data_IF_529501448814
#
_entry.id   IF_529501448814
#
_cell.length_a   1.000
_cell.length_b   1.000
_cell.length_c   1.000
_cell.angle_alpha   90.00
_cell.angle_beta   90.00
_cell.angle_gamma   90.00
#
_symmetry.space_group_name_H-M   'P 1'
#
loop_
_entity.id
_entity.type
_entity.pdbx_description
1 polymer ?
#
# COMPACT_ATOMS: atom_id res chain seq x y z
N UNK A 1 -28.72 -20.31 -11.68
CA UNK A 1 -28.60 -19.70 -10.19
C UNK A 1 -29.58 -18.49 -10.36
N UNK A 2 -30.73 -18.53 -10.15
CA UNK A 2 -31.65 -17.59 -10.51
C UNK A 2 -31.10 -15.81 -10.08
N UNK A 3 -31.61 -14.82 -10.83
CA UNK A 3 -31.93 -13.59 -10.94
C UNK A 3 -32.12 -12.97 -9.12
N UNK A 4 -30.82 -12.62 -8.94
CA UNK A 4 -31.55 -11.41 -7.81
C UNK A 4 -31.88 -10.18 -8.63
N UNK A 5 -33.81 -9.92 -8.47
CA UNK A 5 -33.88 -9.00 -9.16
C UNK A 5 -34.09 -7.95 -8.34
N UNK A 6 -33.28 -8.03 -7.20
CA UNK A 6 -32.96 -6.60 -6.25
C UNK A 6 -31.28 -6.69 -6.31
N UNK A 7 -30.87 -6.96 -7.12
CA UNK A 7 -29.21 -6.22 -7.69
C UNK A 7 -29.35 -5.14 -8.34
N UNK A 8 -28.54 -3.88 -8.43
CA UNK A 8 -27.74 -3.81 -7.12
C UNK A 8 -27.97 -3.47 -5.97
N UNK A 9 -29.34 -3.50 -5.52
CA UNK A 9 -29.64 -2.24 -4.44
C UNK A 9 -29.37 -3.48 -3.21
N UNK A 10 -29.44 -4.51 -3.13
CA UNK A 10 -29.26 -5.74 -2.39
C UNK A 10 -27.74 -6.06 -1.73
N UNK A 11 -26.99 -5.04 -0.93
CA UNK A 11 -25.56 -5.20 -0.96
C UNK A 11 -25.04 -6.69 -0.24
N UNK A 12 -26.03 -7.28 0.92
CA UNK A 12 -25.72 -9.08 1.03
C UNK A 12 -25.67 -9.97 -0.37
N UNK A 13 -26.24 -9.27 -1.65
CA UNK A 13 -26.12 -10.18 -2.71
C UNK A 13 -24.28 -10.61 -3.75
N UNK A 14 -23.78 -11.26 -3.65
CA UNK A 14 -22.82 -11.81 -4.17
C UNK A 14 -22.23 -12.41 -5.57
N UNK A 15 -23.56 -12.45 -5.82
CA UNK A 15 -23.53 -13.39 -7.38
C UNK A 15 -22.66 -12.46 -8.61
N UNK A 16 -22.49 -11.53 -8.80
CA UNK A 16 -21.37 -10.72 -9.12
C UNK A 16 -20.23 -10.47 -9.34
N UNK A 17 -20.10 -10.88 -7.51
CA UNK A 17 -18.41 -10.66 -6.83
C UNK A 17 -17.95 -11.75 -7.61
N UNK A 18 -18.73 -13.01 -7.37
CA UNK A 18 -18.63 -14.29 -7.75
C UNK A 18 -17.94 -14.92 -9.00
N UNK A 19 -18.92 -14.16 -9.91
CA UNK A 19 -18.38 -14.10 -11.59
C UNK A 19 -17.07 -13.25 -11.79
N UNK A 20 -16.78 -12.41 -11.26
CA UNK A 20 -15.61 -11.81 -11.57
C UNK A 20 -14.41 -12.66 -11.12
N UNK A 21 -14.45 -14.21 -10.44
CA UNK A 21 -13.77 -14.89 -9.80
C UNK A 21 -12.33 -14.01 -8.88
N UNK A 22 -12.61 -13.16 -8.47
CA UNK A 22 -11.37 -12.16 -8.03
C UNK A 22 -11.66 -12.25 -6.48
N UNK A 23 -10.73 -12.55 -5.55
CA UNK A 23 -10.83 -12.73 -4.39
C UNK A 23 -10.82 -11.32 -3.18
N UNK A 24 -11.09 -10.26 -3.88
CA UNK A 24 -11.00 -8.96 -3.21
C UNK A 24 -11.59 -7.85 -4.17
N UNK A 25 -12.92 -8.52 -4.89
CA UNK A 25 -13.78 -7.32 -5.98
C UNK A 25 -14.68 -6.38 -4.72
N UNK A 26 -15.21 -5.89 -4.95
CA UNK A 26 -16.19 -4.47 -4.37
C UNK A 26 -17.73 -4.75 -5.44
N UNK A 27 -18.22 -4.71 -4.59
CA UNK A 27 -19.80 -4.38 -5.04
C UNK A 27 -20.24 -2.86 -5.43
N UNK A 28 -20.67 -1.83 -6.77
CA UNK A 28 -20.56 -0.41 -6.62
C UNK A 28 -21.87 -0.41 -6.33
N UNK A 29 -22.60 0.27 -5.63
CA UNK A 29 -23.68 0.84 -5.12
C UNK A 29 -23.85 1.85 -4.74
N UNK A 30 -24.25 3.12 -5.31
CA UNK A 30 -25.63 2.39 -6.78
C UNK A 30 -24.54 1.90 -7.46
N UNK A 31 -24.91 1.13 -8.85
CA UNK A 31 -24.94 1.22 -9.88
C UNK A 31 -24.18 1.89 -10.57
N UNK A 32 -23.01 2.31 -11.52
CA UNK A 32 -22.81 2.92 -12.60
C UNK A 32 -23.46 3.24 -13.76
N UNK A 33 -23.83 4.10 -14.33
CA UNK A 33 -23.75 4.01 -15.91
C UNK A 33 -22.51 4.37 -16.47
N UNK A 34 -22.37 3.75 -17.20
CA UNK A 34 -20.61 3.92 -18.31
C UNK A 34 -21.09 3.27 -19.75
N UNK A 35 -19.94 4.79 -20.04
CA UNK A 35 -20.00 4.46 -22.05
C UNK A 35 -19.48 3.43 -22.32
N UNK A 36 -19.87 2.44 -22.76
CA UNK A 36 -18.98 1.17 -23.72
C UNK A 36 -19.02 1.27 -24.93
N UNK A 37 -17.51 1.58 -25.69
CA UNK A 37 -17.26 1.58 -27.18
C UNK A 37 -16.76 0.28 -27.00
N UNK A 38 -17.46 -0.60 -28.33
CA UNK A 38 -16.87 -1.83 -28.79
C UNK A 38 -15.78 -1.95 -30.06
N UNK A 39 -15.00 -2.83 -30.32
CA UNK A 39 -14.51 -2.47 -31.20
C UNK A 39 -15.01 -2.50 -32.61
N UNK A 40 -16.20 -2.17 -32.94
CA UNK A 40 -17.27 -2.20 -34.02
C UNK A 40 -17.39 -0.92 -34.39
N UNK A 41 -16.98 -0.14 -33.25
CA UNK A 41 -17.12 1.29 -33.49
C UNK A 41 -18.56 1.74 -32.71
N UNK A 42 -19.31 0.60 -32.31
CA UNK A 42 -20.95 1.18 -31.41
C UNK A 42 -20.47 0.95 -30.05
N UNK A 43 -21.44 2.10 -29.56
CA UNK A 43 -21.44 2.89 -28.42
C UNK A 43 -22.45 2.22 -27.74
N UNK A 44 -22.51 1.50 -26.45
CA UNK A 44 -23.43 1.52 -25.82
C UNK A 44 -23.70 1.79 -24.01
N UNK A 45 -24.66 1.64 -23.43
CA UNK A 45 -24.68 2.58 -22.04
C UNK A 45 -24.41 0.99 -21.57
N UNK A 46 -23.91 0.56 -20.41
CA UNK A 46 -23.60 -0.51 -19.39
C UNK A 46 -23.79 0.00 -18.09
N UNK A 47 -24.21 -0.89 -17.12
CA UNK A 47 -23.91 -0.31 -15.71
C UNK A 47 -23.18 -1.03 -15.21
N UNK A 48 -22.15 -0.58 -14.04
CA UNK A 48 -21.10 -0.95 -13.85
C UNK A 48 -21.60 -1.41 -12.27
N UNK A 49 -21.40 -2.88 -11.63
CA UNK A 49 -22.43 -3.28 -10.50
C UNK A 49 -21.26 -3.82 -9.66
N UNK A 50 -20.04 -4.27 -10.20
CA UNK A 50 -18.92 -4.92 -9.26
C UNK A 50 -17.65 -4.45 -10.00
N UNK A 51 -16.44 -4.41 -9.13
CA UNK A 51 -15.25 -4.11 -9.47
C UNK A 51 -13.89 -4.34 -8.76
N UNK A 52 -13.13 -5.13 -9.13
CA UNK A 52 -11.40 -5.21 -8.59
C UNK A 52 -10.44 -5.22 -9.36
N UNK A 53 -9.33 -5.28 -8.90
CA UNK A 53 -7.94 -4.03 -9.37
C UNK A 53 -7.47 -4.98 -10.64
N UNK A 54 -8.54 -5.95 -11.28
CA UNK A 54 -7.83 -6.65 -12.38
C UNK A 54 -8.97 -7.02 -13.36
N UNK A 55 -10.58 -6.73 -12.97
CA UNK A 55 -11.66 -6.93 -13.95
C UNK A 55 -12.40 -5.87 -13.11
N UNK A 56 -13.39 -5.87 -14.28
CA UNK A 56 -14.80 -4.88 -13.88
C UNK A 56 -16.27 -5.82 -14.36
N UNK A 57 -17.11 -5.38 -13.69
CA UNK A 57 -18.42 -6.20 -14.09
C UNK A 57 -19.18 -5.19 -14.71
N UNK A 58 -19.71 -5.33 -15.82
CA UNK A 58 -20.63 -5.13 -16.40
C UNK A 58 -22.22 -5.21 -16.97
N UNK A 59 -22.87 -4.84 -16.51
CA UNK A 59 -24.69 -5.27 -17.08
C UNK A 59 -25.13 -4.31 -18.07
N UNK A 60 -25.19 -4.74 -18.77
CA UNK A 60 -25.57 -4.25 -20.41
C UNK A 60 -26.77 -5.21 -21.34
N UNK A 61 -27.96 -4.66 -21.26
CA UNK A 61 -29.36 -5.46 -21.25
C UNK A 61 -29.50 -4.57 -23.11
N UNK A 62 -29.01 -3.78 -23.74
CA UNK A 62 -28.89 -3.14 -25.38
C UNK A 62 -27.93 -3.97 -26.10
N UNK A 63 -26.80 -4.78 -26.03
CA UNK A 63 -26.20 -5.77 -26.52
C UNK A 63 -25.07 -6.33 -26.17
N UNK A 64 -24.71 -7.53 -26.41
CA UNK A 64 -23.67 -8.43 -26.23
C UNK A 64 -22.30 -7.48 -26.33
N UNK A 65 -21.42 -7.51 -25.20
CA UNK A 65 -20.34 -7.09 -25.10
C UNK A 65 -19.19 -8.29 -25.67
N UNK A 66 -18.35 -7.76 -26.42
CA UNK A 66 -17.44 -8.67 -27.42
C UNK A 66 -16.09 -8.49 -26.79
N UNK A 67 -15.28 -9.11 -27.55
CA UNK A 67 -13.78 -9.64 -26.70
C UNK A 67 -13.13 -8.45 -26.37
N UNK A 68 -13.25 -7.53 -27.07
CA UNK A 68 -12.06 -6.22 -26.59
C UNK A 68 -13.34 -4.95 -26.57
N UNK A 69 -12.84 -4.19 -25.36
CA UNK A 69 -14.36 -3.29 -25.06
C UNK A 69 -13.19 -2.05 -24.63
N UNK A 70 -13.88 -0.72 -24.59
CA UNK A 70 -13.19 0.09 -24.06
C UNK A 70 -14.50 0.81 -23.03
N UNK A 71 -14.20 1.13 -22.17
CA UNK A 71 -15.09 1.92 -20.98
C UNK A 71 -14.90 3.35 -20.37
N UNK A 72 -15.50 3.83 -20.81
CA UNK A 72 -15.67 5.76 -20.20
C UNK A 72 -16.16 5.49 -19.04
N UNK A 73 -15.50 5.93 -17.89
CA UNK A 73 -15.71 6.36 -16.64
C UNK A 73 -16.11 8.08 -16.27
N UNK A 74 -15.09 8.66 -16.89
CA UNK A 74 -15.18 10.26 -17.42
C UNK A 74 -14.03 10.30 -18.44
N UNK A 75 -14.12 11.89 -18.83
CA UNK A 75 -13.84 12.60 -19.99
C UNK A 75 -11.73 12.33 -20.02
N UNK A 76 -11.21 11.78 -18.86
CA UNK A 76 -9.93 11.61 -18.59
C UNK A 76 -9.93 10.33 -18.01
N UNK A 77 -10.72 9.09 -17.81
CA UNK A 77 -10.49 8.23 -17.41
C UNK A 77 -11.13 7.22 -18.24
N UNK A 78 -10.70 5.92 -18.52
CA UNK A 78 -11.43 4.63 -18.97
C UNK A 78 -10.24 3.70 -18.98
N UNK A 79 -11.12 2.80 -18.80
CA UNK A 79 -10.87 1.15 -19.05
C UNK A 79 -10.57 0.34 -20.16
N UNK A 80 -10.07 -0.40 -20.70
CA UNK A 80 -9.80 -0.88 -21.72
C UNK A 80 -9.30 -2.92 -21.31
N UNK A 81 -10.18 -3.01 -22.09
CA UNK A 81 -9.70 -4.74 -21.92
C UNK A 81 -10.80 -5.53 -22.94
N UNK A 82 -10.54 -6.87 -21.80
CA UNK A 82 -11.99 -8.02 -22.48
C UNK A 82 -12.90 -8.46 -22.16
N UNK A 83 -13.88 -8.38 -22.62
CA UNK A 83 -14.78 -8.58 -22.09
C UNK A 83 -15.71 -9.92 -22.44
N UNK A 84 -16.09 -10.80 -21.54
CA UNK A 84 -16.98 -12.21 -21.73
C UNK A 84 -17.70 -11.89 -20.79
N UNK A 85 -18.89 -13.33 -21.14
CA UNK A 85 -19.82 -13.32 -20.45
C UNK A 85 -19.72 -14.17 -18.97
N UNK A 86 -19.55 -13.45 -17.79
CA UNK A 86 -19.93 -13.90 -16.44
C UNK A 86 -20.90 -14.23 -16.17
N UNK A 87 -21.94 -14.43 -16.28
CA UNK A 87 -23.33 -15.59 -15.81
C UNK A 87 -23.98 -15.69 -17.13
N UNK A 88 -24.15 -16.99 -16.99
CA UNK A 88 -25.13 -17.52 -17.99
C UNK A 88 -26.63 -17.54 -18.43
N UNK A 89 -26.91 -17.35 -19.39
CA UNK A 89 -28.42 -16.46 -19.57
C UNK A 89 -28.45 -14.78 -18.79
N UNK A 90 -27.48 -14.09 -18.20
CA UNK A 90 -27.44 -12.92 -17.79
C UNK A 90 -27.27 -11.90 -18.61
N UNK A 91 -27.12 -10.56 -18.97
CA UNK A 91 -26.60 -9.56 -19.67
C UNK A 91 -25.30 -9.02 -18.81
N UNK A 92 -24.73 -9.88 -17.98
CA UNK A 92 -23.75 -9.77 -17.15
C UNK A 92 -22.25 -10.26 -17.44
N UNK A 93 -21.29 -8.63 -17.97
CA UNK A 93 -19.99 -9.37 -19.01
C UNK A 93 -19.04 -8.63 -17.33
N UNK A 94 -18.06 -9.88 -17.35
CA UNK A 94 -16.84 -9.88 -16.42
C UNK A 94 -16.01 -8.77 -17.79
N UNK A 95 -14.81 -7.86 -17.60
CA UNK A 95 -13.81 -7.12 -18.46
C UNK A 95 -12.83 -7.45 -17.67
N UNK A 96 -11.89 -8.10 -18.19
CA UNK A 96 -10.57 -8.15 -17.71
C UNK A 96 -9.74 -7.15 -18.12
N UNK A 97 -9.40 -6.26 -16.95
CA UNK A 97 -8.49 -5.29 -17.30
C UNK A 97 -7.29 -5.32 -18.93
N UNK A 98 -7.10 -4.58 -19.32
CA UNK A 98 -5.89 -4.92 -19.55
C UNK A 98 -4.95 -3.52 -19.62
N UNK A 99 -5.82 -2.38 -19.62
CA UNK A 99 -4.78 -0.95 -19.50
C UNK A 99 -6.05 -0.23 -19.03
N UNK A 100 -5.68 0.85 -17.95
CA UNK A 100 -6.45 1.54 -17.74
C UNK A 100 -5.84 3.25 -17.78
N UNK A 101 -6.54 3.83 -18.37
CA UNK A 101 -6.05 5.29 -19.26
C UNK A 101 -6.66 6.78 -18.24
N UNK A 102 -5.59 6.90 -17.57
CA UNK A 102 -6.33 8.15 -17.04
C UNK A 102 -5.30 9.63 -17.16
N UNK A 103 -5.60 10.62 -17.42
CA UNK A 103 -5.03 11.97 -17.53
C UNK A 103 -4.52 11.92 -18.20
N UNK A 104 -2.99 11.38 -18.41
CA UNK A 104 -1.89 11.34 -19.03
C UNK A 104 -0.87 9.58 -19.03
N UNK A 105 -1.53 8.88 -17.77
CA UNK A 105 -0.74 7.88 -17.15
C UNK A 105 -1.58 6.33 -18.49
N UNK A 106 -0.56 5.43 -18.64
CA UNK A 106 -1.04 4.23 -18.76
C UNK A 106 -0.93 2.74 -17.21
N UNK A 107 -2.03 2.69 -17.16
CA UNK A 107 -1.70 1.22 -16.24
C UNK A 107 -2.44 0.48 -16.58
N UNK A 108 -1.85 -1.20 -15.89
CA UNK A 108 -1.84 -2.75 -16.17
C UNK A 108 -3.29 -2.61 -15.30
N UNK A 109 -3.51 -1.92 -14.60
CA UNK A 109 -4.44 -2.21 -13.77
C UNK A 109 -5.32 -1.15 -12.47
N UNK A 110 -6.46 -1.35 -12.07
CA UNK A 110 -6.91 -0.46 -11.69
C UNK A 110 -6.25 -0.17 -9.83
N UNK A 111 -6.73 1.32 -9.43
CA UNK A 111 -5.66 1.87 -8.60
C UNK A 111 -7.30 1.80 -7.91
N UNK A 112 -7.93 1.33 -6.49
CA UNK A 112 -8.82 1.09 -6.03
C UNK A 112 -9.55 2.24 -5.44
N UNK A 113 -8.60 3.07 -4.44
CA UNK A 113 -8.61 4.15 -4.43
C UNK A 113 -8.84 5.30 -5.11
N UNK A 114 -8.64 5.67 -6.31
CA UNK A 114 -8.61 6.49 -7.28
C UNK A 114 -10.21 6.11 -8.01
N UNK A 115 -10.56 5.26 -8.00
CA UNK A 115 -12.04 4.48 -8.38
C UNK A 115 -13.03 4.75 -7.60
N UNK A 116 -12.39 4.40 -6.09
CA UNK A 116 -13.57 5.04 -5.36
C UNK A 116 -13.68 6.62 -5.13
N UNK A 117 -12.53 7.12 -5.47
CA UNK A 117 -12.83 8.56 -5.47
C UNK A 117 -13.41 9.47 -6.76
N UNK A 118 -13.04 9.14 -8.07
CA UNK A 118 -13.67 8.39 -8.99
C UNK A 118 -15.56 8.25 -9.13
N UNK A 119 -15.80 7.32 -8.33
CA UNK A 119 -17.41 6.62 -8.27
C UNK A 119 -18.16 7.63 -7.43
N UNK A 120 -17.52 8.56 -5.89
CA UNK A 120 -17.89 9.52 -5.45
C UNK A 120 -18.00 11.13 -5.94
N UNK A 121 -17.38 11.21 -6.93
CA UNK A 121 -17.03 12.45 -7.74
C UNK A 121 -18.38 12.93 -8.33
N UNK A 122 -19.43 12.14 -8.87
CA UNK A 122 -20.30 12.18 -9.15
C UNK A 122 -22.25 12.04 -8.49
N UNK A 123 -21.47 12.51 -7.80
CA UNK A 123 -23.22 12.74 -6.62
C UNK A 123 -22.84 14.30 -6.90
N UNK A 124 -24.20 14.20 -8.05
CA UNK A 124 -24.46 15.62 -8.36
C UNK A 124 -25.40 16.38 -7.05
N UNK A 125 -24.33 17.74 -6.83
CA UNK A 125 -25.33 19.02 -6.36
C UNK A 125 -26.53 19.09 -6.01
N UNK A 126 -27.21 19.47 -4.77
CA UNK A 126 -28.41 19.27 -3.86
C UNK A 126 -28.87 20.60 -4.68
N UNK A 127 -29.43 20.99 -6.13
CA UNK A 127 -29.69 21.92 -6.40
C UNK A 127 -31.13 21.48 -7.18
N UNK A 128 -31.31 20.19 -7.37
CA UNK A 128 -32.99 19.32 -7.92
C UNK A 128 -33.85 19.02 -6.99
N UNK A 129 -33.37 19.19 -5.38
CA UNK A 129 -34.64 18.65 -4.72
C UNK A 129 -34.97 19.53 -3.73
N UNK A 130 -35.15 20.79 -4.31
CA UNK A 130 -36.52 22.10 -3.83
C UNK A 130 -37.47 21.79 -4.65
N UNK A 131 -38.00 20.90 -4.15
CA UNK A 131 -39.40 20.40 -4.47
C UNK A 131 -40.36 19.59 -3.35
N UNK A 132 -40.95 19.94 -2.50
CA UNK A 132 -42.50 19.19 -1.64
C UNK A 132 -41.76 19.23 -0.47
N UNK A 133 -41.44 19.80 0.96
CA UNK A 133 -41.99 19.10 1.73
C UNK A 133 -41.77 20.60 2.65
N UNK A 134 -42.79 21.00 3.88
CA UNK A 134 -42.79 21.72 5.06
C UNK A 134 -42.01 21.39 6.09
N UNK A 135 -41.35 22.05 6.20
CA UNK A 135 -40.20 22.24 7.93
C UNK A 135 -41.40 21.55 9.52
N UNK A 136 -40.75 21.19 10.23
CA UNK A 136 -39.46 21.43 10.83
C UNK A 136 -38.92 20.27 11.79
N UNK A 137 -37.61 20.12 10.97
CA UNK A 137 -35.71 19.81 11.47
C UNK A 137 -35.23 20.33 10.57
N UNK A 138 -35.07 21.51 11.29
CA UNK A 138 -33.68 23.04 10.41
C UNK A 138 -33.02 22.43 9.33
N UNK A 139 -33.42 22.72 7.61
CA UNK A 139 -32.72 22.48 6.60
C UNK A 139 -31.32 22.54 6.78
N UNK A 140 -30.73 23.30 8.05
CA UNK A 140 -29.22 23.25 8.44
C UNK A 140 -28.80 22.06 8.48
N UNK A 141 -29.52 21.43 9.57
CA UNK A 141 -28.90 19.78 9.94
C UNK A 141 -29.04 19.39 8.59
N UNK A 142 -29.97 19.32 7.58
CA UNK A 142 -30.03 18.01 6.79
C UNK A 142 -28.64 18.62 5.39
N UNK A 143 -28.35 19.97 5.37
CA UNK A 143 -27.17 20.27 4.47
C UNK A 143 -26.06 19.77 4.94
N UNK A 144 -25.58 19.92 6.35
CA UNK A 144 -24.39 19.36 7.36
C UNK A 144 -24.48 18.23 7.12
N UNK A 145 -25.48 17.13 7.19
CA UNK A 145 -25.25 15.59 7.24
C UNK A 145 -25.37 15.56 5.63
N UNK A 146 -25.75 16.28 4.72
CA UNK A 146 -25.12 15.59 2.67
C UNK A 146 -24.30 16.27 2.60
N UNK A 147 -23.57 17.00 3.54
CA UNK A 147 -21.96 17.42 3.28
C UNK A 147 -20.88 16.91 3.56
N UNK A 148 -21.21 16.40 4.93
CA UNK A 148 -20.76 15.10 5.92
C UNK A 148 -20.69 13.78 5.42
N UNK A 149 -22.13 13.37 4.83
CA UNK A 149 -22.53 12.36 4.12
C UNK A 149 -21.65 12.08 2.41
N UNK A 150 -21.28 13.46 2.03
CA UNK A 150 -19.96 13.19 1.30
C UNK A 150 -18.52 12.98 1.40
N UNK A 151 -18.81 13.12 2.58
CA UNK A 151 -17.16 12.80 3.55
C UNK A 151 -17.56 11.23 4.06
N UNK A 152 -18.76 10.65 4.05
CA UNK A 152 -18.58 9.28 4.65
C UNK A 152 -18.12 8.74 3.13
N UNK A 153 -17.25 8.66 2.06
CA UNK A 153 -17.35 7.83 1.53
C UNK A 153 -16.52 6.17 2.86
N UNK A 154 -16.41 6.67 3.61
CA UNK A 154 -15.96 5.61 4.98
C UNK A 154 -16.74 4.58 5.43
N UNK A 155 -18.14 5.14 4.96
CA UNK A 155 -19.64 4.03 5.69
C UNK A 155 -19.58 3.10 6.12
N UNK A 156 -18.49 2.10 4.99
CA UNK A 156 -18.56 0.66 4.74
C UNK A 156 -17.93 0.13 6.11
N UNK A 157 -16.87 0.25 6.81
CA UNK A 157 -16.01 -0.37 7.63
C UNK A 157 -16.08 0.77 9.14
N UNK A 158 -16.67 2.04 9.46
CA UNK A 158 -16.15 2.43 10.94
C UNK A 158 -17.08 3.30 11.33
N UNK A 159 -17.02 3.55 12.84
CA UNK A 159 -18.02 4.06 13.60
C UNK A 159 -17.48 5.80 13.40
N UNK A 160 -18.82 6.52 12.61
CA UNK A 160 -18.11 8.10 12.78
C UNK A 160 -18.54 8.39 13.38
N UNK A 161 -18.24 9.82 14.43
CA UNK A 161 -19.02 10.48 14.98
C UNK A 161 -18.61 11.81 14.33
N UNK A 162 -19.72 12.59 14.50
CA UNK A 162 -20.29 14.12 13.59
C UNK A 162 -20.40 15.11 15.13
N UNK A 163 -19.92 15.94 14.43
CA UNK A 163 -20.00 17.46 15.45
C UNK A 163 -20.25 18.57 14.49
N UNK A 164 -20.86 19.81 15.24
CA UNK A 164 -20.91 20.87 14.55
C UNK A 164 -20.26 21.67 15.62
N UNK A 165 -19.45 22.58 14.91
CA UNK A 165 -18.74 24.17 16.41
C UNK A 165 -19.42 24.90 16.04
N UNK A 166 -20.33 25.97 16.62
CA UNK A 166 -20.98 27.02 16.68
C UNK A 166 -20.55 28.06 17.82
N UNK A 167 -19.99 28.88 17.29
CA UNK A 167 -19.45 29.86 18.32
C UNK A 167 -18.66 29.71 19.26
N UNK A 168 -18.32 28.35 19.14
CA UNK A 168 -16.58 27.84 20.08
C UNK A 168 -17.81 26.32 20.67
N UNK A 169 -18.81 26.52 20.89
CA UNK A 169 -19.34 25.30 21.49
C UNK A 169 -19.51 24.02 20.51
N UNK A 170 -19.28 23.15 20.67
CA UNK A 170 -19.50 21.46 20.12
C UNK A 170 -20.59 21.29 20.39
N UNK A 171 -21.13 20.82 19.33
CA UNK A 171 -23.07 19.83 19.64
C UNK A 171 -22.72 18.63 18.77
N UNK A 172 -22.46 17.66 19.08
CA UNK A 172 -22.76 16.55 18.62
C UNK A 172 -24.18 16.37 17.70
N UNK A 173 -23.97 15.97 16.52
CA UNK A 173 -24.94 15.32 15.39
C UNK A 173 -25.24 14.39 15.33
N UNK A 174 -26.44 13.60 16.02
CA UNK A 174 -26.95 12.65 16.17
C UNK A 174 -27.22 11.52 17.82
N UNK A 175 -27.30 10.59 17.74
CA UNK A 175 -27.41 9.88 18.81
C UNK A 175 -26.12 9.00 19.75
N UNK A 176 -25.07 9.17 18.44
CA UNK A 176 -23.59 8.87 19.47
C UNK A 176 -22.73 9.86 19.48
N UNK A 177 -21.79 9.07 20.02
CA UNK A 177 -20.65 10.11 20.80
C UNK A 177 -19.54 9.44 21.51
N UNK A 178 -18.38 10.18 21.17
CA UNK A 178 -17.29 9.72 21.66
C UNK A 178 -17.47 9.59 23.15
N UNK A 179 -17.00 8.41 23.81
CA UNK A 179 -16.47 8.21 25.27
C UNK A 179 -15.70 9.35 26.02
N UNK A 180 -14.94 9.30 25.29
CA UNK A 180 -13.80 10.55 25.27
C UNK A 180 -14.17 12.00 25.20
N UNK A 181 -14.00 12.46 25.78
CA UNK A 181 -14.52 13.94 25.19
C UNK A 181 -12.84 14.99 24.59
N UNK A 182 -12.49 15.04 23.88
CA UNK A 182 -11.66 15.43 22.77
C UNK A 182 -11.79 17.01 22.29
N UNK A 183 -12.14 17.46 23.16
CA UNK A 183 -12.57 18.67 23.02
C UNK A 183 -12.05 19.69 22.33
N UNK A 184 -10.89 19.92 23.88
CA UNK A 184 -9.90 20.95 23.26
C UNK A 184 -9.33 20.19 21.73
N UNK A 185 -8.78 19.42 21.26
CA UNK A 185 -8.31 19.11 20.12
C UNK A 185 -9.71 19.62 18.68
N UNK A 186 -10.51 19.40 18.98
CA UNK A 186 -11.66 19.48 18.18
C UNK A 186 -11.77 21.05 17.99
N UNK A 187 -11.77 21.57 18.99
CA UNK A 187 -11.89 23.14 18.82
C UNK A 187 -10.54 23.82 17.86
N UNK A 188 -9.54 23.27 18.81
CA UNK A 188 -8.21 23.44 17.66
C UNK A 188 -8.18 23.55 16.13
N UNK A 189 -8.40 21.99 15.90
CA UNK A 189 -8.59 21.59 14.22
C UNK A 189 -9.91 22.25 13.41
N UNK A 190 -11.22 22.59 14.78
CA UNK A 190 -12.37 23.55 14.14
C UNK A 190 -11.58 25.29 13.52
N UNK A 191 -11.29 25.53 14.59
CA UNK A 191 -10.40 27.03 14.87
C UNK A 191 -9.71 26.87 13.66
N UNK A 192 -8.94 26.23 13.26
CA UNK A 192 -7.95 26.67 12.49
C UNK A 192 -8.49 26.46 10.85
N UNK A 193 -9.58 25.39 10.74
CA UNK A 193 -10.21 25.01 9.63
C UNK A 193 -11.27 26.15 9.07
N UNK A 194 -11.86 26.93 9.86
CA UNK A 194 -12.21 28.64 9.94
C UNK A 194 -11.70 29.66 9.19
N UNK A 195 -10.33 29.63 10.27
CA UNK A 195 -9.50 30.44 9.96
C UNK A 195 -8.59 30.87 8.69
N UNK A 196 -8.50 29.32 8.07
CA UNK A 196 -7.72 29.23 6.82
C UNK A 196 -8.87 29.09 5.67
N UNK A 197 -10.56 29.03 6.39
CA UNK A 197 -11.27 28.92 4.76
C UNK A 197 -11.15 27.54 4.25
N UNK A 198 -10.43 26.56 4.44
CA UNK A 198 -10.57 24.94 3.87
C UNK A 198 -10.52 24.56 4.83
N UNK A 199 -11.01 22.85 4.31
CA UNK A 199 -11.04 21.65 5.29
C UNK A 199 -9.81 21.25 5.82
N UNK A 200 -9.68 21.10 6.82
CA UNK A 200 -8.81 20.94 7.51
C UNK A 200 -8.46 18.67 7.70
N UNK A 201 -7.29 18.18 8.15
CA UNK A 201 -7.55 16.22 8.23
C UNK A 201 -6.60 16.55 9.31
N UNK A 202 -6.37 16.02 10.24
CA UNK A 202 -5.68 15.62 11.27
C UNK A 202 -6.05 13.98 12.18
N UNK A 203 -4.86 13.38 12.48
CA UNK A 203 -4.95 12.21 13.44
C UNK A 203 -4.77 12.83 14.83
N UNK A 204 -5.59 12.11 15.63
CA UNK A 204 -5.96 12.32 16.71
C UNK A 204 -5.76 11.05 17.52
N UNK A 205 -5.11 11.42 19.20
CA UNK A 205 -5.24 9.81 19.78
C UNK A 205 -5.81 9.87 20.87
N UNK A 206 -6.65 8.78 21.01
CA UNK A 206 -7.18 9.04 22.43
C UNK A 206 -6.34 9.69 23.61
N UNK A 207 -6.84 10.12 24.59
CA UNK A 207 -6.28 10.18 26.10
C UNK A 207 -4.82 9.55 26.74
N UNK A 208 -6.34 7.67 26.43
CA UNK A 208 -4.88 6.92 26.55
C UNK A 208 -4.29 5.87 26.37
N UNK A 209 -4.43 6.63 24.77
CA UNK A 209 -3.41 6.04 23.80
C UNK A 209 -4.09 4.59 23.04
N UNK A 210 -5.16 4.01 23.41
CA UNK A 210 -5.77 3.03 22.62
C UNK A 210 -6.53 3.08 21.47
N UNK A 211 -6.51 4.52 20.75
CA UNK A 211 -7.75 4.34 19.88
C UNK A 211 -7.38 5.13 19.13
N UNK A 212 -7.15 5.40 18.04
CA UNK A 212 -6.61 6.31 17.03
C UNK A 212 -8.04 6.91 16.29
N UNK A 213 -8.63 8.01 16.28
CA UNK A 213 -9.11 8.78 15.30
C UNK A 213 -8.37 9.69 14.25
N UNK A 214 -9.50 9.39 13.03
CA UNK A 214 -8.90 10.43 11.84
C UNK A 214 -10.13 11.66 12.22
N UNK A 215 -9.86 13.15 12.25
CA UNK A 215 -10.73 14.48 12.12
C UNK A 215 -10.74 14.29 10.66
N UNK A 216 -11.75 15.01 10.45
CA UNK A 216 -12.09 15.76 9.71
C UNK A 216 -12.81 16.95 10.16
N UNK A 217 -12.53 18.22 9.43
CA UNK A 217 -13.05 20.10 10.31
C UNK A 217 -13.08 20.61 8.73
N UNK A 218 -13.83 20.46 8.42
CA UNK A 218 -14.63 21.58 6.99
C UNK A 218 -15.64 23.19 7.43
N UNK A 219 -14.91 24.22 6.71
CA UNK A 219 -15.62 25.45 7.54
C UNK A 219 -16.73 25.56 6.66
N UNK A 220 -18.11 25.93 7.41
CA UNK A 220 -19.65 26.13 6.52
C UNK A 220 -19.35 27.83 6.56
N UNK A 221 -20.37 27.92 5.43
CA UNK A 221 -20.63 29.37 4.88
C UNK A 221 -21.13 30.33 5.73
N UNK A 222 -21.43 29.81 6.81
CA UNK A 222 -22.05 30.56 7.91
C UNK A 222 -21.46 30.72 9.39
N UNK A 223 -19.86 30.73 9.23
CA UNK A 223 -18.82 30.58 10.18
C UNK A 223 -19.12 29.49 10.95
N UNK A 224 -19.77 28.89 10.75
CA UNK A 224 -19.30 27.23 11.64
C UNK A 224 -18.90 26.33 11.02
N UNK A 225 -18.63 25.16 12.08
CA UNK A 225 -17.54 24.34 11.26
C UNK A 225 -17.82 22.93 11.41
N UNK A 226 -18.14 21.77 10.64
CA UNK A 226 -18.68 20.57 10.60
C UNK A 226 -17.25 19.73 11.11
N UNK A 227 -18.00 19.24 12.08
CA UNK A 227 -16.66 17.92 12.29
C UNK A 227 -17.04 16.58 11.68
N UNK A 228 -15.77 15.64 11.62
CA UNK A 228 -15.91 14.56 11.60
C UNK A 228 -15.24 13.41 12.43
N UNK A 229 -15.36 12.70 13.27
CA UNK A 229 -14.08 12.35 13.65
C UNK A 229 -14.64 10.50 13.40
N UNK A 230 -13.43 9.83 12.69
CA UNK A 230 -13.46 8.76 12.51
C UNK A 230 -12.35 7.66 13.41
N UNK A 231 -13.00 6.52 13.62
CA UNK A 231 -12.02 5.20 14.76
C UNK A 231 -11.88 4.86 13.14
N UNK A 232 -10.54 5.25 13.31
CA UNK A 232 -9.38 4.01 12.37
C UNK A 232 -8.57 2.90 12.96
N UNK A 233 -8.77 2.48 14.50
CA UNK A 233 -7.84 1.77 15.11
C UNK A 233 -7.90 0.63 14.32
N UNK A 234 -9.00 -0.10 14.11
CA UNK A 234 -9.26 -1.42 13.27
C UNK A 234 -8.65 -1.58 12.04
N UNK A 235 -8.86 -0.53 11.42
CA UNK A 235 -8.17 -0.29 9.76
C UNK A 235 -6.63 -0.53 10.06
N UNK A 236 -6.12 0.70 10.85
CA UNK A 236 -4.78 0.49 10.81
C UNK A 236 -4.32 -1.13 11.46
N UNK A 237 -4.77 -1.52 12.60
CA UNK A 237 -4.66 -2.80 12.84
C UNK A 237 -4.36 -3.92 11.93
N UNK A 238 -5.70 -3.94 11.26
CA UNK A 238 -5.89 -4.55 10.04
C UNK A 238 -4.60 -4.76 9.03
N UNK A 239 -4.48 -3.15 8.29
CA UNK A 239 -3.22 -3.16 7.26
C UNK A 239 -1.77 -3.50 7.57
N UNK A 240 -2.15 -3.17 9.28
CA UNK A 240 -0.23 -3.59 9.38
C UNK A 240 -0.41 -5.15 9.57
N UNK A 241 -1.42 -5.90 9.77
CA UNK A 241 -1.76 -7.31 9.83
C UNK A 241 -1.38 -7.57 8.67
N UNK A 242 -1.79 -7.11 7.73
CA UNK A 242 -1.83 -7.50 6.41
C UNK A 242 -0.23 -7.26 5.68
N UNK A 243 0.32 -6.50 5.98
CA UNK A 243 1.51 -5.84 5.86
C UNK A 243 2.95 -7.15 6.37
N UNK A 244 2.34 -7.20 7.70
CA UNK A 244 2.97 -8.26 8.25
C UNK A 244 2.65 -9.85 7.69
N UNK A 245 1.86 -10.39 7.17
CA UNK A 245 1.15 -11.53 7.07
C UNK A 245 1.73 -11.80 5.70
N UNK A 246 2.34 -10.76 4.64
CA UNK A 246 2.97 -10.41 2.87
C UNK A 246 4.60 -10.72 3.88
N UNK A 247 4.52 -10.00 4.53
CA UNK A 247 6.24 -9.91 4.98
C UNK A 247 6.26 -11.80 5.26
N UNK A 248 5.34 -12.03 6.15
CA UNK A 248 5.93 -13.46 7.09
C UNK A 248 5.98 -14.68 5.23
N UNK A 249 5.15 -14.28 4.58
CA UNK A 249 4.65 -15.23 3.18
C UNK A 249 6.34 -15.00 2.44
N UNK A 250 6.90 -13.94 2.40
CA UNK A 250 7.79 -13.69 1.13
C UNK A 250 9.17 -14.26 1.90
N UNK A 251 9.54 -14.13 3.89
CA UNK A 251 9.84 -14.69 4.68
C UNK A 251 10.49 -16.36 4.26
N UNK A 252 9.06 -16.73 4.30
CA UNK A 252 8.72 -18.59 4.01
C UNK A 252 8.96 -19.01 2.70
N UNK A 253 9.10 -18.55 1.57
CA UNK A 253 9.30 -18.16 0.05
C UNK A 253 10.58 -18.41 0.22
N UNK A 254 10.86 -17.47 0.07
CA UNK A 254 12.64 -16.76 0.26
C UNK A 254 13.35 -17.99 1.75
N UNK A 255 13.04 -18.07 2.35
CA UNK A 255 14.09 -19.08 3.19
C UNK A 255 13.61 -20.99 2.41
N UNK A 256 12.98 -21.03 2.32
CA UNK A 256 12.30 -22.42 1.69
C UNK A 256 13.17 -22.63 0.13
N UNK A 257 12.86 -21.60 -0.61
CA UNK A 257 14.03 -21.83 -2.07
C UNK A 257 15.11 -21.42 -1.59
N UNK A 258 15.51 -21.23 -0.80
CA UNK A 258 17.35 -20.63 -0.98
C UNK A 258 17.46 -22.05 0.36
N UNK A 259 16.86 -22.56 0.91
CA UNK A 259 17.26 -23.47 2.18
C UNK A 259 18.20 -22.56 3.12
N UNK A 260 16.81 -21.72 3.64
CA UNK A 260 17.17 -21.24 4.96
C UNK A 260 18.86 -20.29 4.81
N UNK A 261 19.33 -20.24 3.85
CA UNK A 261 20.52 -19.21 3.07
C UNK A 261 19.85 -17.52 2.79
N UNK A 262 18.66 -17.35 2.75
CA UNK A 262 18.45 -16.18 2.72
C UNK A 262 17.38 -15.93 3.38
N UNK A 263 17.98 -15.31 4.84
CA UNK A 263 16.47 -14.73 5.70
C UNK A 263 16.45 -13.52 5.61
N UNK A 264 15.01 -13.13 5.44
CA UNK A 264 14.39 -11.87 5.83
C UNK A 264 14.29 -11.56 7.58
N UNK A 265 14.79 -10.51 8.45
CA UNK A 265 14.44 -10.13 9.50
C UNK A 265 14.19 -8.54 9.53
N UNK A 266 13.45 -8.10 10.17
CA UNK A 266 12.63 -7.11 10.47
C UNK A 266 14.38 -6.15 10.94
N UNK A 267 14.19 -4.47 11.56
CA UNK A 267 15.24 -4.15 11.92
C UNK A 267 15.27 -4.31 13.43
N UNK A 268 14.54 -4.74 14.24
CA UNK A 268 14.59 -5.04 15.61
C UNK A 268 15.82 -6.64 15.58
N UNK A 269 15.36 -7.26 15.03
CA UNK A 269 15.97 -8.13 14.86
C UNK A 269 17.62 -8.42 14.47
N UNK A 270 17.65 -8.05 13.39
CA UNK A 270 19.05 -6.91 12.62
C UNK A 270 19.87 -6.65 13.59
N UNK A 271 19.44 -5.75 14.36
CA UNK A 271 20.01 -4.93 15.38
C UNK A 271 20.82 -5.69 16.35
N UNK A 272 19.60 -6.88 17.09
CA UNK A 272 20.53 -7.88 17.82
C UNK A 272 21.30 -8.59 17.11
N UNK A 273 20.93 -8.99 16.10
CA UNK A 273 21.90 -9.88 15.51
C UNK A 273 23.76 -9.35 15.06
N UNK A 274 23.64 -7.57 15.07
CA UNK A 274 24.56 -7.18 14.45
C UNK A 274 25.10 -6.55 15.95
N UNK A 275 24.64 -6.60 16.70
CA UNK A 275 25.56 -6.35 18.27
C UNK A 275 25.66 -7.37 19.01
N UNK A 276 25.76 -8.68 18.22
CA UNK A 276 26.45 -9.94 19.08
C UNK A 276 27.53 -9.89 18.49
N UNK A 277 28.35 -10.44 19.24
CA UNK A 277 30.24 -10.59 19.62
C UNK A 277 31.07 -9.04 19.59
N UNK A 278 32.28 -9.64 19.21
CA UNK A 278 33.90 -8.92 18.96
C UNK A 278 33.32 -7.73 17.78
N UNK A 279 33.06 -6.49 17.44
CA UNK A 279 33.02 -5.94 16.42
C UNK A 279 34.81 -5.96 16.03
N UNK A 280 35.44 -6.25 14.84
CA UNK A 280 36.85 -5.79 14.48
C UNK A 280 37.11 -4.87 13.96
N UNK A 281 36.33 -4.44 13.06
CA UNK A 281 36.91 -3.28 11.95
C UNK A 281 35.33 -2.34 11.52
N UNK A 282 35.52 -1.11 11.47
CA UNK A 282 34.41 -0.60 10.76
C UNK A 282 34.70 0.43 9.53
N UNK A 283 34.20 0.26 8.06
CA UNK A 283 34.72 0.96 6.78
C UNK A 283 33.56 1.86 6.17
N UNK A 284 33.53 2.95 6.35
CA UNK A 284 32.89 3.62 5.29
C UNK A 284 32.72 3.76 4.34
N UNK A 285 32.32 3.34 3.29
CA UNK A 285 32.17 3.41 1.81
C UNK A 285 31.21 4.46 1.02
N UNK A 286 32.56 5.32 0.75
CA UNK A 286 31.93 6.73 0.57
C UNK A 286 32.36 6.58 -1.37
N UNK A 287 33.35 5.94 -1.88
CA UNK A 287 33.98 5.85 -3.32
C UNK A 287 34.16 4.56 -3.07
N UNK A 288 35.08 4.27 -5.22
CA UNK A 288 35.26 2.94 -5.25
C UNK A 288 36.72 2.41 -4.28
N UNK A 289 37.48 3.70 -3.92
CA UNK A 289 39.12 3.41 -2.79
C UNK A 289 38.48 2.35 -2.25
N UNK A 290 37.15 2.68 -1.51
CA UNK A 290 36.77 2.00 -0.16
C UNK A 290 36.61 1.01 -0.55
N UNK A 291 36.13 0.61 -1.08
CA UNK A 291 35.57 -0.37 -1.84
C UNK A 291 37.60 -1.89 -1.63
N UNK A 292 38.41 -1.07 -2.33
CA UNK A 292 39.32 -1.78 -2.09
C UNK A 292 40.35 -1.69 -0.94
N UNK A 293 39.82 -0.95 -0.05
CA UNK A 293 40.38 -0.93 1.56
C UNK A 293 39.43 -1.89 2.01
N UNK A 294 38.09 -1.68 2.17
CA UNK A 294 37.41 -3.08 2.45
C UNK A 294 38.09 -4.55 2.41
N UNK A 295 38.30 -4.34 1.03
CA UNK A 295 38.64 -5.85 0.56
C UNK A 295 40.05 -6.75 0.94
N UNK A 296 40.90 -5.20 1.46
CA UNK A 296 41.94 -5.41 2.21
C UNK A 296 41.89 -5.88 3.66
N UNK A 297 41.42 -5.20 4.18
CA UNK A 297 40.70 -5.31 5.82
C UNK A 297 40.46 -6.31 6.33
N UNK A 298 39.44 -6.71 5.38
CA UNK A 298 38.36 -8.32 5.36
C UNK A 298 39.56 -9.50 4.94
N UNK A 299 40.57 -9.29 4.44
CA UNK A 299 41.68 -10.46 3.84
C UNK A 299 42.27 -10.61 4.70
N UNK A 300 42.78 -9.74 5.47
CA UNK A 300 44.26 -9.36 7.05
C UNK A 300 42.68 -10.13 8.02
N UNK A 301 41.42 -9.66 8.52
CA UNK A 301 41.08 -10.35 9.61
C UNK A 301 41.05 -11.89 9.09
N UNK A 302 40.22 -12.46 8.23
CA UNK A 302 39.96 -13.62 7.82
C UNK A 302 41.38 -14.59 7.97
N UNK A 303 42.54 -13.87 7.62
CA UNK A 303 44.40 -14.43 7.55
C UNK A 303 44.46 -14.70 9.07
N UNK A 304 43.91 -13.62 10.12
CA UNK A 304 44.14 -13.66 11.30
C UNK A 304 43.55 -15.30 11.94
N UNK A 305 42.31 -15.12 11.30
CA UNK A 305 41.32 -15.98 11.88
C UNK A 305 41.87 -17.82 10.99
N UNK A 306 42.69 -17.96 10.23
CA UNK A 306 43.23 -19.04 9.30
C UNK A 306 41.99 -19.56 8.76
N UNK A 307 41.22 -19.08 8.07
CA UNK A 307 40.19 -19.37 7.11
C UNK A 307 40.87 -19.59 6.01
N UNK A 308 40.49 -20.90 5.00
CA UNK A 308 41.21 -21.66 3.73
C UNK A 308 40.92 -20.57 2.87
N UNK A 309 41.76 -20.48 1.75
CA UNK A 309 42.39 -19.37 0.82
C UNK A 309 40.97 -19.25 -0.16
N UNK A 310 40.46 -20.31 -0.41
CA UNK A 310 39.21 -20.47 -1.58
C UNK A 310 38.24 -19.87 -0.97
N UNK A 311 38.02 -20.19 0.15
CA UNK A 311 36.83 -19.16 1.10
C UNK A 311 36.96 -18.31 1.62
N UNK A 312 38.17 -17.89 1.76
CA UNK A 312 38.29 -16.67 1.90
C UNK A 312 38.06 -15.60 0.48
N UNK A 313 38.67 -16.25 -0.44
CA UNK A 313 38.71 -15.50 -1.76
C UNK A 313 37.41 -15.26 -2.22
N UNK A 314 36.23 -16.30 -1.96
CA UNK A 314 34.95 -16.60 -2.07
C UNK A 314 33.71 -15.39 -1.30
N UNK A 315 34.40 -15.74 0.12
CA UNK A 315 33.36 -14.57 0.78
C UNK A 315 34.06 -13.20 0.88
N UNK A 316 35.26 -12.69 0.58
CA UNK A 316 35.52 -10.94 0.54
C UNK A 316 34.91 -10.98 -1.32
N UNK A 317 34.84 -11.59 -1.98
CA UNK A 317 33.70 -11.08 -3.08
C UNK A 317 32.52 -10.75 -2.93
N UNK A 318 31.74 -11.49 -2.21
CA UNK A 318 30.59 -11.19 -1.60
C UNK A 318 30.44 -10.02 -0.47
N UNK A 319 31.17 -9.90 -0.04
CA UNK A 319 31.09 -8.58 0.84
C UNK A 319 31.77 -7.68 -0.27
N UNK A 320 32.14 -7.65 -1.16
CA UNK A 320 32.67 -6.53 -1.88
C UNK A 320 31.33 -6.28 -2.75
N UNK A 321 30.56 -7.20 -3.11
CA UNK A 321 29.03 -7.17 -4.04
C UNK A 321 28.54 -6.41 -3.08
N UNK A 322 28.16 -6.62 -1.63
CA UNK A 322 27.45 -6.00 -1.20
C UNK A 322 27.58 -4.70 -0.70
N UNK A 323 28.76 -4.20 -0.19
CA UNK A 323 29.59 -2.93 -0.61
C UNK A 323 29.32 -2.17 -1.76
N UNK A 324 29.10 -2.53 -2.86
CA UNK A 324 29.00 -2.31 -4.18
C UNK A 324 27.69 -1.58 -4.43
N UNK A 325 27.12 -2.65 -3.69
CA UNK A 325 25.47 -2.01 -3.94
C UNK A 325 25.13 -1.01 -3.09
N UNK A 326 25.88 -0.78 -1.93
CA UNK A 326 26.09 0.45 -1.22
C UNK A 326 26.12 1.86 -2.18
N UNK A 327 26.78 2.11 -3.01
CA UNK A 327 27.28 3.11 -3.72
C UNK A 327 26.39 3.18 -5.05
N UNK A 328 26.14 1.92 -5.84
CA UNK A 328 25.23 1.93 -6.99
C UNK A 328 23.87 2.45 -6.92
N UNK A 329 23.00 1.39 -5.37
CA UNK A 329 21.80 1.93 -5.21
C UNK A 329 21.14 2.92 -3.74
N UNK A 330 22.73 3.48 -3.22
CA UNK A 330 22.59 4.43 -2.30
C UNK A 330 23.22 5.82 -2.65
N UNK A 331 23.33 6.29 -1.40
CA UNK A 331 24.81 7.71 -1.43
C UNK A 331 25.83 7.09 -0.49
N UNK A 332 26.13 6.12 -0.55
CA UNK A 332 27.52 5.22 0.11
C UNK A 332 26.47 4.72 1.36
N UNK A 333 27.29 4.29 2.37
CA UNK A 333 27.21 3.03 3.40
C UNK A 333 27.64 2.98 4.76
N UNK A 334 27.78 2.20 5.37
CA UNK A 334 28.87 1.90 6.66
C UNK A 334 28.94 -0.07 6.15
N UNK A 335 30.10 -0.38 6.37
CA UNK A 335 30.35 -2.10 6.48
C UNK A 335 31.08 -2.23 7.76
N UNK A 336 30.53 -3.02 8.65
CA UNK A 336 31.37 -3.05 9.85
C UNK A 336 31.76 -4.72 9.88
N UNK A 337 32.68 -5.15 10.92
CA UNK A 337 33.07 -6.42 10.44
C UNK A 337 33.10 -7.24 12.41
N UNK A 338 32.74 -8.21 11.84
CA UNK A 338 32.17 -8.67 13.92
C UNK A 338 32.44 -10.09 13.44
N UNK A 339 33.01 -10.56 14.64
CA UNK A 339 33.60 -11.99 15.22
C UNK A 339 32.21 -12.28 15.98
N UNK A 340 31.05 -13.17 15.62
CA UNK A 340 29.95 -13.73 16.16
C UNK A 340 30.57 -14.39 17.95
N UNK A 341 29.90 -14.53 19.14
CA UNK A 341 29.68 -14.93 20.23
C UNK A 341 29.45 -16.35 19.99
N UNK A 342 28.89 -16.55 19.46
CA UNK A 342 28.45 -18.28 18.96
C UNK A 342 29.18 -18.75 17.35
N UNK A 343 29.51 -19.81 17.51
CA UNK A 343 29.92 -20.47 16.18
C UNK A 343 30.98 -20.08 15.34
N UNK A 344 31.96 -19.42 15.91
CA UNK A 344 33.16 -19.14 15.21
C UNK A 344 33.38 -18.28 13.77
N UNK A 345 32.24 -17.65 13.91
CA UNK A 345 31.58 -17.17 12.70
C UNK A 345 31.89 -15.48 12.18
N UNK A 346 32.23 -15.44 10.94
CA UNK A 346 32.72 -13.65 10.64
C UNK A 346 31.16 -13.70 9.97
N UNK A 347 30.93 -12.08 10.72
CA UNK A 347 29.66 -11.79 10.11
C UNK A 347 29.94 -9.93 9.46
N UNK A 348 29.88 -9.73 8.58
CA UNK A 348 30.19 -8.80 7.97
C UNK A 348 28.74 -8.30 7.44
N UNK A 349 28.58 -6.71 8.08
CA UNK A 349 27.09 -6.04 8.24
C UNK A 349 27.24 -4.70 6.97
N UNK A 350 26.43 -4.95 6.48
CA UNK A 350 26.51 -3.68 5.19
C UNK A 350 25.30 -3.22 5.39
N UNK A 351 25.23 -1.65 5.65
CA UNK A 351 24.12 -1.01 5.89
C UNK A 351 24.38 0.59 5.07
N UNK A 352 23.28 0.68 3.83
CA UNK A 352 23.37 1.80 3.38
C UNK A 352 21.91 2.96 3.66
N UNK A 353 21.79 4.22 2.63
CA UNK A 353 20.76 4.89 3.38
C UNK A 353 19.64 5.04 1.83
N UNK A 354 19.77 3.93 1.22
CA UNK A 354 19.29 4.14 -0.03
C UNK A 354 17.88 4.05 -0.01
N UNK A 355 16.96 3.87 -0.75
CA UNK A 355 15.21 3.81 -1.13
C UNK A 355 15.00 2.22 -0.66
N UNK A 356 15.90 1.62 -0.23
CA UNK A 356 15.37 -0.06 0.15
C UNK A 356 14.66 -0.51 -1.07
N UNK A 357 14.23 -1.91 -0.99
CA UNK A 357 14.17 -3.00 -2.41
C UNK A 357 12.74 -3.06 -1.72
N UNK A 358 12.08 -3.16 -2.85
CA UNK A 358 10.33 -3.34 -2.72
C UNK A 358 10.02 -5.20 -2.43
N UNK A 359 9.29 -5.24 -1.63
CA UNK A 359 9.06 -6.70 -1.22
C UNK A 359 8.56 -7.32 -2.23
N UNK A 360 7.94 -6.68 -3.78
CA UNK A 360 6.92 -7.26 -4.62
C UNK A 360 8.48 -7.67 -5.63
N UNK A 361 9.82 -6.86 -5.42
CA UNK A 361 10.93 -6.92 -6.19
C UNK A 361 12.08 -7.99 -5.30
N UNK A 362 11.77 -8.48 -4.44
CA UNK A 362 12.55 -9.15 -3.58
C UNK A 362 13.09 -10.60 -4.20
N UNK A 363 11.84 -11.19 -4.66
CA UNK A 363 12.47 -12.49 -5.54
C UNK A 363 12.87 -12.39 -6.50
N UNK A 364 12.95 -11.48 -7.39
CA UNK A 364 13.62 -10.96 -8.78
C UNK A 364 15.15 -10.69 -8.03
N UNK A 365 14.99 -9.66 -7.14
CA UNK A 365 16.18 -9.13 -6.89
C UNK A 365 17.67 -10.53 -6.36
N UNK A 366 17.10 -11.36 -5.60
CA UNK A 366 17.76 -12.17 -4.95
C UNK A 366 17.69 -13.16 -5.50
N UNK A 367 17.22 -14.17 -6.38
CA UNK A 367 16.89 -15.56 -6.86
C UNK A 367 17.30 -15.36 -8.55
N UNK A 368 17.24 -14.40 -8.79
CA UNK A 368 17.12 -14.23 -10.62
C UNK A 368 18.77 -13.52 -10.52
N UNK A 369 19.38 -14.54 -11.38
CA UNK A 369 20.92 -13.83 -11.80
C UNK A 369 20.72 -13.18 -12.95
N UNK A 370 21.09 -11.94 -13.19
CA UNK A 370 21.17 -11.33 -14.50
C UNK A 370 19.95 -10.12 -14.09
N UNK A 371 19.28 -10.11 -13.28
CA UNK A 371 18.20 -8.79 -12.26
C UNK A 371 19.26 -7.89 -12.00
N UNK A 372 18.52 -6.59 -12.62
CA UNK A 372 19.60 -5.13 -12.01
C UNK A 372 18.62 -4.07 -12.50
N UNK A 373 18.14 -3.51 -11.17
CA UNK A 373 17.25 -2.29 -11.57
C UNK A 373 17.68 -0.96 -12.04
N UNK A 374 19.24 -0.99 -12.27
CA UNK A 374 20.35 -0.16 -12.38
C UNK A 374 21.48 -0.71 -13.60
N UNK A 375 21.25 -1.05 -14.51
CA UNK A 375 22.76 -1.05 -15.33
C UNK A 375 23.87 -2.07 -14.81
N UNK A 376 23.50 -3.22 -14.26
CA UNK A 376 24.92 -3.91 -13.65
C UNK A 376 24.26 -5.52 -13.86
N UNK A 377 25.38 -6.40 -13.76
CA UNK A 377 25.16 -7.79 -14.47
C UNK A 377 24.44 -8.41 -13.35
N UNK A 378 23.47 -8.21 -12.63
CA UNK A 378 22.64 -8.87 -11.22
C UNK A 378 22.87 -10.09 -11.35
N UNK A 379 24.31 -9.94 -10.71
CA UNK A 379 24.67 -11.09 -10.00
C UNK A 379 25.15 -11.13 -8.86
N UNK A 380 25.14 -9.73 -8.05
CA UNK A 380 25.37 -9.20 -6.63
C UNK A 380 24.93 -10.17 -5.52
N UNK A 381 23.46 -10.54 -5.43
CA UNK A 381 22.79 -11.28 -4.03
C UNK A 381 23.36 -13.17 -4.68
N UNK A 382 23.17 -13.37 -6.14
CA UNK A 382 23.71 -14.74 -6.39
C UNK A 382 25.12 -14.81 -6.18
N UNK A 383 26.03 -13.92 -6.13
CA UNK A 383 27.42 -14.11 -5.60
C UNK A 383 27.46 -14.49 -4.26
N UNK A 384 26.37 -13.21 -3.19
CA UNK A 384 26.23 -13.61 -2.12
C UNK A 384 25.85 -15.05 -1.45
N UNK A 385 24.66 -15.54 -1.88
CA UNK A 385 24.02 -16.49 -1.64
C UNK A 385 24.93 -17.99 -2.23
N UNK A 386 26.31 -17.87 -3.06
CA UNK A 386 26.86 -18.86 -3.55
C UNK A 386 27.62 -19.04 -2.44
N UNK A 387 28.60 -17.71 -1.88
CA UNK A 387 29.76 -17.72 -1.69
C UNK A 387 29.66 -17.79 0.29
N UNK A 388 28.44 -17.04 0.61
CA UNK A 388 27.93 -16.96 2.21
C UNK A 388 27.09 -18.22 2.88
N UNK A 389 27.50 -18.55 3.75
CA UNK A 389 26.75 -19.73 4.58
C UNK A 389 25.51 -19.23 5.20
N UNK A 390 24.98 -17.77 5.32
CA UNK A 390 24.09 -17.42 5.31
C UNK A 390 23.81 -15.65 5.22
N UNK A 391 22.66 -15.43 4.53
CA UNK A 391 22.66 -13.81 3.83
C UNK A 391 20.80 -13.07 4.33
N UNK A 392 21.72 -12.37 5.62
CA UNK A 392 19.93 -11.90 6.51
C UNK A 392 19.86 -10.65 5.90
N UNK A 393 18.67 -10.32 5.39
CA UNK A 393 18.22 -9.19 4.72
C UNK A 393 17.14 -8.16 5.69
N UNK A 394 17.39 -6.91 6.05
CA UNK A 394 16.71 -6.42 5.84
C UNK A 394 16.17 -5.00 5.16
N UNK A 395 14.95 -4.63 4.86
CA UNK A 395 14.99 -3.32 3.60
C UNK A 395 13.55 -2.26 4.16
N UNK A 396 13.84 -1.60 4.47
CA UNK A 396 12.94 -0.44 4.12
C UNK A 396 13.07 1.13 3.65
N UNK A 397 11.77 1.95 3.41
CA UNK A 397 12.52 3.03 2.78
C UNK A 397 13.61 4.13 3.51
N UNK A 398 14.40 3.56 4.44
CA UNK A 398 15.10 4.39 5.21
C UNK A 398 16.40 3.63 4.11
N UNK A 399 16.46 2.42 3.98
CA UNK A 399 17.92 1.61 3.47
C UNK A 399 17.33 0.38 3.65
N UNK A 400 19.00 -0.27 3.02
CA UNK A 400 19.29 -2.00 3.34
C UNK A 400 20.17 -2.47 4.18
N UNK A 401 19.70 -3.02 5.21
CA UNK A 401 21.20 -3.78 6.28
C UNK A 401 21.40 -5.41 5.62
N UNK A 402 22.49 -5.51 5.16
CA UNK A 402 23.13 -6.60 5.05
C UNK A 402 23.81 -7.67 5.85
N UNK A 403 23.73 -8.71 6.05
CA UNK A 403 24.38 -9.59 7.12
C UNK A 403 25.03 -10.72 6.66
N UNK A 404 26.36 -10.52 6.26
CA UNK A 404 27.25 -11.81 5.50
C UNK A 404 27.52 -12.58 6.76
N UNK A 405 27.28 -13.97 6.63
CA UNK A 405 27.61 -15.16 7.29
C UNK A 405 28.84 -15.85 6.40
N UNK A 406 29.75 -15.88 7.34
CA UNK A 406 30.99 -17.27 6.95
C UNK A 406 31.26 -17.63 8.12
N UNK A 407 31.15 -19.20 8.17
CA UNK A 407 31.72 -20.17 9.73
C UNK A 407 33.46 -20.27 9.01
N UNK A 408 33.73 -20.29 10.36
CA UNK A 408 35.24 -20.43 10.08
C UNK A 408 35.37 -22.05 10.85
N UNK A 409 35.61 -23.18 10.27
CA UNK A 409 35.36 -24.47 9.87
C UNK A 409 35.98 -25.73 9.13
#
# INVERSE_FOLDING_TARGET
>A
MMLCEECPQNPACQNCLAALRAGAGQKVIPARTVRVKLDSGEVASAELRAICRTAIGLFCHEQKLSDRVEVELASDFRIIGNAFQGIHDVPYYVLDIEKVLRREEVLGRLLMEEFLQWHHSAEKQPTDMLAELKEPEDERHRLIKEELQKLSILRQVQTIYLYVMENGDIRPIGAQRTEELMEGDMRRVALEAIKSGTSVREQLVSSDGSTMYEMYASPLPDQTCGLALIDVTEAIAEERRRQQKEWDMYKQVLGAVTQDKLVLLTDAELTVLAEDGLKLATVLIQSAEDLAFLRTECRRIMDALQVEEKRKFQYVVAVNEAATNTLKHGTGGTVTIHLASAENTVRVIVHDHGNGILLEELPRATLRQGYSSKHSLGVGFHAMLQFCDRVCLGTSPSGTRLILECMIG
#
